data_IF_142220965977
#
_entry.id   IF_142220965977
#
_cell.length_a   1.000
_cell.length_b   1.000
_cell.length_c   1.000
_cell.angle_alpha   90.00
_cell.angle_beta   90.00
_cell.angle_gamma   90.00
#
_symmetry.space_group_name_H-M   'P 1'
#
loop_
_entity.id
_entity.type
_entity.pdbx_description
1 polymer ?
#
# COMPACT_ATOMS: atom_id res chain seq x y z
N UNK A 1 -18.58 -4.39 34.93
CA UNK A 1 -19.00 -3.79 34.12
C UNK A 1 -18.43 -3.95 32.66
N UNK A 2 -18.73 -4.76 31.60
CA UNK A 2 -18.61 -5.51 30.71
C UNK A 2 -19.23 -5.42 29.47
N UNK A 3 -18.98 -4.15 28.87
CA UNK A 3 -19.41 -3.97 27.70
C UNK A 3 -20.07 -4.73 26.84
N UNK A 4 -21.25 -5.25 26.47
CA UNK A 4 -22.03 -5.86 25.68
C UNK A 4 -21.63 -6.15 24.12
N UNK A 5 -21.00 -4.96 23.64
CA UNK A 5 -20.31 -5.08 22.34
C UNK A 5 -18.65 -5.42 21.72
N UNK A 6 -18.28 -6.11 22.94
CA UNK A 6 -17.40 -7.05 22.23
C UNK A 6 -17.55 -8.10 21.72
N UNK A 7 -17.65 -8.00 20.53
CA UNK A 7 -17.96 -8.94 19.40
C UNK A 7 -16.85 -9.62 19.35
N UNK A 8 -16.14 -10.65 19.45
CA UNK A 8 -15.38 -11.59 19.21
C UNK A 8 -14.72 -11.76 17.92
N UNK A 9 -15.32 -10.93 16.99
CA UNK A 9 -15.52 -11.41 15.48
C UNK A 9 -14.41 -10.30 14.57
N UNK A 10 -14.08 -9.34 15.24
CA UNK A 10 -13.63 -8.30 14.48
C UNK A 10 -11.70 -8.43 14.27
N UNK A 11 -11.30 -9.79 14.04
CA UNK A 11 -10.30 -10.29 13.82
C UNK A 11 -9.83 -10.75 12.59
N UNK A 12 -10.51 -10.21 11.71
CA UNK A 12 -10.20 -10.55 10.12
C UNK A 12 -9.53 -9.43 9.65
N UNK A 13 -8.21 -9.87 8.92
CA UNK A 13 -7.19 -9.31 8.18
C UNK A 13 -8.16 -8.57 7.23
N UNK A 14 -9.09 -7.49 7.14
CA UNK A 14 -9.39 -7.27 5.85
C UNK A 14 -8.98 -6.96 4.63
N UNK A 15 -9.48 -7.11 3.60
CA UNK A 15 -8.77 -7.23 2.33
C UNK A 15 -8.26 -6.31 2.11
N UNK A 16 -8.47 -4.77 2.84
CA UNK A 16 -7.83 -3.86 2.55
C UNK A 16 -6.67 -3.56 3.14
N UNK A 17 -6.62 -4.25 4.06
CA UNK A 17 -5.12 -4.19 4.91
C UNK A 17 -3.94 -4.74 3.47
N UNK A 18 -4.70 -5.93 2.84
CA UNK A 18 -3.76 -6.34 1.85
C UNK A 18 -3.02 -5.62 0.76
N UNK A 19 -3.77 -4.15 0.38
CA UNK A 19 -3.48 -3.25 -0.21
C UNK A 19 -1.96 -2.91 0.52
N UNK A 20 -2.14 -2.65 2.06
CA UNK A 20 -0.96 -2.22 2.44
C UNK A 20 0.62 -2.98 2.07
N UNK A 21 0.27 -4.40 1.93
CA UNK A 21 1.26 -4.72 1.33
C UNK A 21 1.83 -4.79 -0.17
N UNK A 22 0.90 -4.44 -0.85
CA UNK A 22 1.55 -4.06 -2.43
C UNK A 22 2.46 -2.84 -2.40
N UNK A 23 2.77 -1.74 -1.60
CA UNK A 23 4.05 -1.39 -1.81
C UNK A 23 5.39 -2.00 -1.33
N UNK A 24 5.06 -3.04 -0.43
CA UNK A 24 6.49 -3.77 0.14
C UNK A 24 6.70 -4.59 -1.20
N UNK A 25 5.73 -5.32 -1.31
CA UNK A 25 5.92 -6.46 -2.60
C UNK A 25 6.62 -5.60 -4.18
N UNK A 26 5.80 -4.66 -4.40
CA UNK A 26 6.57 -3.84 -5.50
C UNK A 26 7.84 -2.99 -5.02
N UNK A 27 8.28 -2.97 -3.95
CA UNK A 27 9.48 -2.81 -3.65
C UNK A 27 10.44 -3.89 -3.99
N UNK A 28 10.07 -4.79 -3.17
CA UNK A 28 10.54 -5.93 -2.85
C UNK A 28 11.21 -7.24 -3.96
N UNK A 29 9.96 -6.76 -4.71
CA UNK A 29 9.70 -7.98 -6.38
C UNK A 29 10.64 -7.41 -7.30
N UNK A 30 10.16 -6.22 -7.05
CA UNK A 30 11.04 -5.06 -8.74
C UNK A 30 12.20 -4.50 -8.06
N UNK A 31 12.84 -4.45 -7.14
CA UNK A 31 13.85 -4.23 -6.63
C UNK A 31 15.15 -4.84 -7.52
N UNK A 32 15.44 -5.81 -7.70
CA UNK A 32 16.15 -6.81 -8.09
C UNK A 32 16.09 -5.95 -10.09
N UNK A 33 14.87 -5.69 -10.73
CA UNK A 33 14.41 -5.32 -11.60
C UNK A 33 15.53 -4.47 -12.29
N UNK A 34 14.47 -3.43 -11.06
CA UNK A 34 15.35 -1.91 -11.13
C UNK A 34 16.88 -1.81 -10.91
N UNK A 35 17.32 -2.44 -10.08
CA UNK A 35 18.87 -2.57 -9.99
C UNK A 35 19.49 -3.32 -11.34
N UNK A 36 19.04 -4.04 -12.02
CA UNK A 36 19.53 -4.86 -13.23
C UNK A 36 19.30 -3.56 -14.52
N UNK A 37 18.58 -2.41 -14.36
CA UNK A 37 18.65 -1.18 -15.67
C UNK A 37 19.67 -0.41 -15.06
N UNK A 38 20.72 -0.29 -15.90
CA UNK A 38 21.57 0.85 -16.37
C UNK A 38 21.29 2.29 -16.79
N UNK A 39 19.45 2.26 -16.59
CA UNK A 39 19.01 3.56 -17.18
C UNK A 39 19.41 4.41 -16.16
N UNK A 40 20.47 5.45 -16.23
CA UNK A 40 20.85 6.83 -15.49
C UNK A 40 20.16 7.86 -16.09
N UNK A 41 18.92 8.44 -16.22
CA UNK A 41 18.15 9.45 -16.52
C UNK A 41 19.34 11.10 -15.28
N UNK A 42 19.78 11.58 -16.43
CA UNK A 42 20.03 12.77 -16.14
C UNK A 42 21.47 12.53 -14.89
N UNK A 43 22.22 10.94 -15.14
CA UNK A 43 23.13 10.68 -14.24
C UNK A 43 23.11 10.26 -13.21
N UNK A 44 22.04 10.20 -12.56
CA UNK A 44 21.17 9.34 -11.17
C UNK A 44 21.48 8.30 -11.57
N UNK A 45 20.92 7.24 -10.43
CA UNK A 45 20.98 5.79 -9.76
C UNK A 45 19.64 5.61 -10.45
N UNK A 46 19.21 4.67 -11.09
CA UNK A 46 17.99 4.38 -11.30
C UNK A 46 17.38 3.87 -9.69
N UNK A 47 17.71 3.35 -9.24
CA UNK A 47 17.95 3.25 -7.92
C UNK A 47 16.68 4.20 -7.09
N UNK A 48 17.51 5.35 -7.46
CA UNK A 48 17.09 6.73 -6.51
C UNK A 48 15.48 7.18 -7.30
N UNK A 49 15.27 7.14 -8.55
CA UNK A 49 14.07 7.57 -8.91
C UNK A 49 12.67 6.41 -8.64
N UNK A 50 12.83 4.90 -8.77
CA UNK A 50 12.44 3.62 -8.34
C UNK A 50 11.97 4.11 -6.67
N UNK A 51 12.92 4.17 -6.25
CA UNK A 51 12.51 4.91 -4.73
C UNK A 51 11.93 5.60 -4.45
N UNK A 52 11.74 7.14 -5.48
CA UNK A 52 10.49 8.07 -5.07
C UNK A 52 9.87 7.31 -5.84
N UNK A 53 9.66 6.54 -7.10
CA UNK A 53 7.93 5.96 -7.57
C UNK A 53 7.50 5.18 -6.70
N UNK A 54 8.21 4.67 -5.59
CA UNK A 54 7.90 3.59 -4.50
C UNK A 54 7.17 4.20 -3.29
N UNK A 55 7.56 5.85 -3.21
CA UNK A 55 7.45 6.25 -2.18
C UNK A 55 5.88 7.44 -2.40
N UNK A 56 5.63 7.37 -4.25
CA UNK A 56 4.29 7.81 -4.58
C UNK A 56 3.29 6.91 -4.83
N UNK A 57 3.83 5.64 -5.26
CA UNK A 57 2.84 4.57 -5.10
C UNK A 57 2.49 3.54 -3.94
N UNK A 58 3.06 3.70 -2.79
CA UNK A 58 2.54 3.13 -1.37
C UNK A 58 1.27 4.90 -1.13
N UNK A 59 1.69 6.34 -1.18
CA UNK A 59 0.76 7.01 -1.35
C UNK A 59 -0.52 6.94 -1.71
N UNK A 60 -0.23 6.42 -3.33
CA UNK A 60 -1.64 6.15 -3.70
C UNK A 60 -2.41 5.42 -3.20
N UNK A 61 -1.86 4.13 -2.79
CA UNK A 61 -2.20 3.02 -2.50
C UNK A 61 -3.22 3.11 -0.68
N UNK A 62 -2.66 4.19 -0.18
CA UNK A 62 -3.56 4.37 1.50
C UNK A 62 -4.29 5.34 1.19
N UNK A 63 -4.18 6.69 -0.19
CA UNK A 63 -5.24 6.73 -0.78
C UNK A 63 -6.68 6.60 -1.02
N UNK A 64 -6.16 5.26 -2.08
CA UNK A 64 -7.26 3.87 -2.22
C UNK A 64 -7.69 3.36 -1.10
N UNK A 65 -7.11 2.96 -0.22
CA UNK A 65 -7.50 2.77 0.66
C UNK A 65 -8.20 3.27 1.55
N UNK A 66 -8.38 4.13 2.06
CA UNK A 66 -9.05 5.59 2.45
C UNK A 66 -10.80 5.82 1.62
N UNK A 67 -10.22 5.63 0.29
CA UNK A 67 -11.36 6.27 -1.06
C UNK A 67 -12.31 4.68 -0.44
N UNK A 68 -11.76 3.58 -0.41
CA UNK A 68 -12.87 2.28 -0.56
C UNK A 68 -13.23 2.20 0.97
N UNK A 69 -12.86 2.70 2.15
CA UNK A 69 -12.94 2.24 3.53
C UNK A 69 -14.10 3.40 3.03
N UNK A 70 -14.07 4.61 2.65
CA UNK A 70 -15.53 5.74 3.14
C UNK A 70 -16.22 5.58 2.09
N UNK A 71 -16.28 4.71 0.41
CA UNK A 71 -17.01 3.88 0.50
C UNK A 71 -18.03 3.01 0.83
N UNK A 72 -17.54 2.57 1.65
CA UNK A 72 -17.88 1.41 2.55
C UNK A 72 -18.90 1.37 3.48
N UNK A 73 -18.10 3.00 3.84
CA UNK A 73 -19.23 3.50 4.88
C UNK A 73 -20.28 4.34 4.78
N UNK A 74 -20.48 4.62 3.59
CA UNK A 74 -21.68 5.58 2.76
C UNK A 74 -22.70 4.68 2.58
N UNK A 75 -22.54 3.42 2.22
CA UNK A 75 -23.44 2.51 1.81
C UNK A 75 -23.97 1.64 2.82
N UNK A 76 -24.08 1.71 4.02
CA UNK A 76 -24.61 1.59 5.34
C UNK A 76 -25.64 2.12 5.84
N UNK A 77 -26.39 3.87 5.20
CA UNK A 77 -27.00 4.33 5.59
C UNK A 77 -28.46 4.13 5.08
#
# INVERSE_FOLDING_TARGET
>A
MTDPTDNPEDTGLSRADLLLLLPFVWQLGFAPWANGVEWAPLGLPFGMVWQMAGILFATAVLGLRFMLDARNKEGGA
#
